data_IF_528516137135
#
_entry.id   IF_528516137135
#
_cell.length_a   1.000
_cell.length_b   1.000
_cell.length_c   1.000
_cell.angle_alpha   90.00
_cell.angle_beta   90.00
_cell.angle_gamma   90.00
#
_symmetry.space_group_name_H-M   'P 1'
#
loop_
_entity.id
_entity.type
_entity.pdbx_description
1 polymer ?
#
# COMPACT_ATOMS: atom_id res chain seq x y z
N UNK A 1 -2.23 23.59 -2.92
CA UNK A 1 -2.95 22.69 -3.94
C UNK A 1 -2.64 21.29 -3.69
N UNK A 2 -3.53 21.07 -3.90
CA UNK A 2 -3.41 19.11 -3.72
C UNK A 2 -3.60 18.61 -5.02
N UNK A 3 -2.95 17.22 -5.03
CA UNK A 3 -2.91 16.64 -6.60
C UNK A 3 -3.28 14.92 -5.98
N UNK A 4 -3.98 14.94 -7.08
CA UNK A 4 -4.83 14.05 -7.23
C UNK A 4 -4.20 13.04 -8.13
N UNK A 5 -3.65 11.08 -7.66
CA UNK A 5 -3.38 10.64 -8.86
C UNK A 5 -4.20 9.25 -8.91
N UNK A 6 -4.37 8.45 -9.68
CA UNK A 6 -4.43 7.37 -9.85
C UNK A 6 -3.79 6.17 -10.16
N UNK A 7 -3.84 5.32 -8.84
CA UNK A 7 -2.92 4.79 -8.86
C UNK A 7 -3.16 3.26 -9.65
N UNK A 8 -2.35 2.60 -10.00
CA UNK A 8 -3.18 1.57 -10.80
C UNK A 8 -3.38 0.19 -9.36
N UNK A 9 -4.88 -0.27 -10.28
CA UNK A 9 -5.79 -0.69 -9.14
C UNK A 9 -6.66 -0.12 -8.78
N UNK A 10 -7.03 0.85 -8.76
CA UNK A 10 -8.25 2.18 -8.88
C UNK A 10 -8.42 2.58 -7.34
N UNK A 11 -6.98 2.73 -6.85
CA UNK A 11 -7.14 3.45 -5.82
C UNK A 11 -6.67 4.98 -6.34
N UNK A 12 -7.06 6.28 -5.22
CA UNK A 12 -6.86 7.29 -5.34
C UNK A 12 -5.65 8.00 -3.99
N UNK A 13 -4.57 8.48 -5.04
CA UNK A 13 -3.92 8.99 -3.54
C UNK A 13 -3.73 10.36 -3.88
N UNK A 14 -3.98 11.08 -2.33
CA UNK A 14 -4.06 12.39 -2.28
C UNK A 14 -2.58 12.58 -1.69
N UNK A 15 -1.94 13.92 -2.11
CA UNK A 15 -0.64 14.43 -1.84
C UNK A 15 -0.34 15.91 -2.04
N UNK A 16 0.32 16.43 -1.10
CA UNK A 16 1.19 18.29 -1.04
C UNK A 16 2.11 18.22 -2.24
N UNK A 17 2.84 17.11 -2.28
CA UNK A 17 4.10 17.36 -3.41
C UNK A 17 3.89 15.88 -4.53
N UNK A 18 4.80 16.35 -5.47
CA UNK A 18 4.55 15.18 -6.71
C UNK A 18 6.44 14.43 -6.29
N UNK A 19 7.35 14.40 -5.53
CA UNK A 19 8.51 14.15 -5.62
C UNK A 19 8.43 12.87 -4.44
N UNK A 20 7.61 12.50 -4.01
CA UNK A 20 7.74 11.57 -2.98
C UNK A 20 6.31 10.40 -3.26
N UNK A 21 6.60 10.03 -4.70
CA UNK A 21 5.98 8.38 -5.59
C UNK A 21 7.29 7.84 -6.23
N UNK A 22 8.41 8.37 -6.14
CA UNK A 22 9.60 7.47 -6.23
C UNK A 22 9.51 6.80 -5.35
N UNK A 23 9.94 7.26 -4.15
CA UNK A 23 10.31 6.72 -3.10
C UNK A 23 9.49 5.68 -2.66
N UNK A 24 8.30 5.59 -2.50
CA UNK A 24 7.14 4.95 -1.97
C UNK A 24 6.52 3.93 -2.96
N UNK A 25 7.21 4.30 -4.25
CA UNK A 25 6.64 3.09 -5.47
C UNK A 25 6.64 2.06 -4.92
N UNK A 26 5.39 1.23 -5.49
CA UNK A 26 4.58 -0.20 -5.25
C UNK A 26 5.68 -1.05 -5.64
N UNK A 27 6.91 -0.52 -6.57
CA UNK A 27 8.23 -1.41 -6.75
C UNK A 27 9.06 -1.90 -5.73
N UNK A 28 9.06 -0.73 -4.61
CA UNK A 28 10.17 -0.11 -3.37
C UNK A 28 10.09 -1.05 -2.30
N UNK A 29 8.14 -1.64 -2.08
CA UNK A 29 7.90 -2.48 -1.10
C UNK A 29 7.94 -3.95 -1.47
N UNK A 30 8.04 -4.70 -0.05
CA UNK A 30 7.46 -6.07 -0.43
C UNK A 30 6.71 -6.53 -0.61
N UNK A 31 5.93 -7.65 -1.24
CA UNK A 31 4.77 -8.09 -1.78
C UNK A 31 4.03 -8.34 -0.23
N UNK A 32 2.87 -7.31 0.43
CA UNK A 32 2.36 -7.85 1.67
C UNK A 32 2.11 -8.96 1.78
N UNK A 33 1.33 -9.82 0.43
CA UNK A 33 0.80 -11.24 0.83
C UNK A 33 1.46 -12.39 0.87
N UNK A 34 2.90 -11.91 0.41
CA UNK A 34 3.87 -13.24 1.01
C UNK A 34 4.47 -12.96 2.15
N UNK A 35 4.46 -11.85 2.64
CA UNK A 35 4.87 -11.75 4.22
C UNK A 35 4.35 -12.53 4.87
N UNK A 36 2.87 -11.59 4.83
CA UNK A 36 1.76 -12.15 5.72
C UNK A 36 1.42 -13.60 5.86
N UNK A 37 1.60 -14.76 4.48
CA UNK A 37 1.54 -16.33 4.42
C UNK A 37 2.87 -16.32 5.20
N UNK A 38 4.04 -16.33 4.55
CA UNK A 38 5.30 -16.52 5.53
C UNK A 38 4.72 -16.55 6.97
N UNK A 39 4.46 -15.77 7.99
CA UNK A 39 3.68 -15.57 9.31
C UNK A 39 2.86 -16.54 9.78
N UNK A 40 1.87 -16.16 9.13
CA UNK A 40 0.74 -17.52 9.21
C UNK A 40 1.33 -18.95 9.04
N UNK A 41 2.07 -19.09 7.52
CA UNK A 41 2.14 -20.54 7.83
C UNK A 41 3.32 -21.08 8.75
N UNK A 42 4.08 -20.30 9.51
CA UNK A 42 5.01 -20.76 10.53
C UNK A 42 4.38 -20.55 11.90
N UNK A 43 3.18 -20.47 11.56
CA UNK A 43 1.97 -20.68 12.62
C UNK A 43 2.54 -19.46 13.87
N UNK A 44 2.69 -18.61 13.55
CA UNK A 44 3.30 -17.43 14.23
C UNK A 44 2.16 -16.65 14.29
N UNK A 45 1.08 -16.26 13.63
CA UNK A 45 0.01 -15.44 13.55
C UNK A 45 -1.16 -16.13 12.75
N UNK A 46 -2.63 -15.49 13.12
CA UNK A 46 -3.64 -16.18 12.60
C UNK A 46 -4.09 -14.78 11.31
N UNK A 47 -4.24 -15.30 10.11
CA UNK A 47 -5.15 -14.11 9.19
C UNK A 47 -6.33 -13.96 10.00
N UNK A 48 -6.88 -12.38 10.20
CA UNK A 48 -8.23 -12.72 10.38
C UNK A 48 -9.09 -11.95 9.50
N UNK A 49 -8.59 -10.48 8.58
CA UNK A 49 -8.95 -9.91 7.77
C UNK A 49 -8.01 -9.42 6.53
N UNK A 50 -8.16 -9.02 5.23
CA UNK A 50 -7.30 -8.33 4.48
C UNK A 50 -8.64 -7.37 3.75
N UNK A 51 -7.68 -5.81 4.23
CA UNK A 51 -8.39 -5.38 3.64
C UNK A 51 -8.09 -4.28 1.90
N UNK A 52 -8.75 -4.00 1.31
CA UNK A 52 -8.59 -3.33 0.15
C UNK A 52 -8.46 -1.98 0.05
N UNK A 53 -7.60 -1.15 -0.32
CA UNK A 53 -6.86 0.02 -0.28
C UNK A 53 -7.93 0.82 -1.13
N UNK A 54 -8.66 1.81 -0.55
CA UNK A 54 -9.60 2.66 -1.96
C UNK A 54 -8.78 4.04 -1.65
N UNK A 55 -8.63 5.05 -0.75
CA UNK A 55 -8.18 5.88 -0.50
C UNK A 55 -6.95 6.41 0.03
N UNK A 56 -5.24 7.15 -0.26
CA UNK A 56 -3.79 7.43 0.18
C UNK A 56 -4.29 8.86 0.48
N UNK A 57 -4.46 9.10 1.91
CA UNK A 57 -3.82 10.76 1.65
C UNK A 57 -2.51 10.80 2.82
N UNK A 58 -1.83 11.48 1.97
CA UNK A 58 -0.53 11.81 2.55
C UNK A 58 -0.25 13.63 2.92
N UNK A 59 0.41 13.61 4.52
CA UNK A 59 1.16 14.69 4.20
C UNK A 59 1.77 15.70 3.38
#
# INVERSE_FOLDING_TARGET
MQIVFPLHKRAIVRKRCLHIHSEEALQTYKDAQQVVNVVHNAVLASIIVRLKLIVVVKG
#
